data_IF_088984367946
#
_entry.id   IF_088984367946
#
_cell.length_a   1.000
_cell.length_b   1.000
_cell.length_c   1.000
_cell.angle_alpha   90.00
_cell.angle_beta   90.00
_cell.angle_gamma   90.00
#
_symmetry.space_group_name_H-M   'P 1'
#
loop_
_entity.id
_entity.type
_entity.pdbx_description
1 polymer ?
#
# COMPACT_ATOMS: atom_id res chain seq x y z
N UNK A 1 18.48 5.08 10.24
CA UNK A 1 19.08 4.87 12.22
C UNK A 1 19.33 5.88 12.64
N UNK A 2 19.46 5.41 14.01
CA UNK A 2 18.85 6.43 15.21
C UNK A 2 19.91 7.71 14.99
N UNK A 3 19.87 8.41 15.53
CA UNK A 3 20.49 9.82 16.11
C UNK A 3 21.99 9.48 16.24
N UNK A 4 22.00 8.44 17.57
CA UNK A 4 23.34 7.64 18.14
C UNK A 4 24.03 7.11 17.61
N UNK A 5 23.39 6.44 16.37
CA UNK A 5 24.38 5.36 15.77
C UNK A 5 24.99 5.88 14.81
N UNK A 6 24.17 6.71 14.14
CA UNK A 6 24.78 8.12 13.09
C UNK A 6 26.40 8.96 13.87
N UNK A 7 26.17 9.26 14.88
CA UNK A 7 26.56 10.19 15.71
C UNK A 7 28.09 9.17 15.97
N UNK A 8 28.07 8.15 16.56
CA UNK A 8 28.88 6.97 16.95
C UNK A 8 29.79 6.72 15.67
N UNK A 9 29.13 6.50 14.17
CA UNK A 9 29.52 5.93 12.95
C UNK A 9 30.56 7.02 13.04
N UNK A 10 29.73 8.83 12.63
CA UNK A 10 30.73 9.45 12.51
C UNK A 10 32.14 10.08 12.96
N UNK A 11 31.82 9.54 14.31
CA UNK A 11 33.08 9.44 15.16
C UNK A 11 34.28 8.65 15.20
N UNK A 12 33.74 7.71 14.47
CA UNK A 12 34.82 6.36 14.12
C UNK A 12 35.54 7.05 12.49
N UNK A 13 35.09 7.80 11.99
CA UNK A 13 35.63 8.31 10.65
C UNK A 13 34.81 7.86 9.39
N UNK A 14 33.93 7.17 9.94
CA UNK A 14 33.11 7.07 8.70
C UNK A 14 31.53 8.13 8.39
N UNK A 15 31.54 8.37 7.52
CA UNK A 15 30.45 9.49 6.62
C UNK A 15 29.39 9.13 6.97
N UNK A 16 28.96 8.94 7.91
CA UNK A 16 27.23 8.34 8.64
C UNK A 16 26.10 9.98 8.61
N UNK A 17 25.13 9.35 7.75
CA UNK A 17 23.97 9.97 7.77
C UNK A 17 22.73 9.37 7.94
N UNK A 18 22.02 10.44 8.64
CA UNK A 18 20.75 9.74 9.43
C UNK A 18 19.53 10.07 8.64
N UNK A 19 19.47 8.85 7.78
CA UNK A 19 17.78 8.87 6.73
C UNK A 19 16.63 9.10 7.89
N UNK A 20 16.07 10.24 7.97
CA UNK A 20 14.96 11.21 9.49
C UNK A 20 13.78 10.32 8.68
N UNK A 21 13.49 9.78 6.93
CA UNK A 21 12.05 9.30 6.74
C UNK A 21 12.09 7.66 7.22
N UNK A 22 13.21 7.01 7.70
CA UNK A 22 12.77 5.94 8.39
C UNK A 22 13.42 4.95 6.89
N UNK A 23 13.45 3.67 7.68
CA UNK A 23 13.32 2.38 6.44
C UNK A 23 12.29 2.04 5.31
N UNK A 24 10.90 2.64 6.09
CA UNK A 24 10.26 1.85 5.32
C UNK A 24 10.30 3.25 4.15
N UNK A 25 10.47 4.20 4.27
CA UNK A 25 10.21 5.26 3.69
C UNK A 25 11.86 5.12 2.53
N UNK A 26 12.96 4.58 2.98
CA UNK A 26 13.61 4.45 2.29
C UNK A 26 13.58 2.79 0.95
N UNK A 27 13.00 2.02 1.67
CA UNK A 27 12.46 1.07 0.63
C UNK A 27 11.10 1.32 0.04
N UNK A 28 10.39 2.31 -0.12
CA UNK A 28 9.46 2.94 -0.52
C UNK A 28 10.10 3.61 -1.92
N UNK A 29 11.26 4.15 -2.02
CA UNK A 29 12.13 4.88 -2.87
C UNK A 29 12.88 4.25 -3.40
N UNK A 30 12.78 3.03 -3.23
CA UNK A 30 13.75 1.05 -3.95
C UNK A 30 15.22 2.47 -3.80
N UNK A 31 15.23 2.54 -2.53
CA UNK A 31 17.11 2.84 -2.59
C UNK A 31 18.11 1.69 -2.16
N UNK A 32 18.96 1.59 -2.17
CA UNK A 32 19.72 0.14 -1.70
C UNK A 32 19.49 -0.14 -0.55
N UNK A 33 19.62 -1.52 -0.67
CA UNK A 33 19.29 -2.30 1.31
C UNK A 33 20.29 -3.66 1.36
N UNK A 34 20.73 -4.12 2.05
CA UNK A 34 21.28 -5.17 2.42
C UNK A 34 20.18 -6.50 2.97
N UNK A 35 20.48 -7.45 2.01
CA UNK A 35 19.35 -8.47 2.34
C UNK A 35 19.29 -9.28 0.84
N UNK A 36 19.04 -10.68 0.82
CA UNK A 36 18.24 -11.70 -0.73
C UNK A 36 16.94 -11.48 -0.15
N UNK A 37 16.17 -11.00 0.72
CA UNK A 37 14.75 -11.34 0.62
C UNK A 37 13.93 -9.83 -0.17
N UNK A 38 13.01 -10.68 -1.28
CA UNK A 38 12.57 -9.61 -2.19
C UNK A 38 11.17 -8.99 -1.21
N UNK A 39 10.89 -7.66 -1.19
CA UNK A 39 10.26 -6.53 -0.53
C UNK A 39 9.54 -6.35 -1.18
N UNK A 40 8.43 -5.99 -0.34
CA UNK A 40 6.94 -5.98 -0.45
C UNK A 40 6.61 -4.34 -1.79
N UNK A 41 7.71 -3.49 -1.31
CA UNK A 41 8.05 -1.96 -1.92
C UNK A 41 8.74 -2.00 -3.64
N UNK A 42 9.17 -3.20 -3.83
CA UNK A 42 9.18 -3.46 -4.93
C UNK A 42 8.85 -4.08 -5.84
N UNK A 43 7.46 -4.36 -5.60
CA UNK A 43 6.65 -5.31 -6.12
C UNK A 43 5.61 -4.43 -5.80
N UNK A 44 5.10 -3.58 -5.45
CA UNK A 44 4.01 -2.36 -5.67
C UNK A 44 3.34 -1.87 -6.95
N UNK A 45 2.24 -2.02 -7.09
CA UNK A 45 1.33 -1.71 -8.40
C UNK A 45 0.90 -0.61 -8.08
N UNK A 46 1.04 0.96 -8.42
CA UNK A 46 1.20 2.14 -7.96
C UNK A 46 0.05 2.59 -9.36
N UNK A 47 -0.68 2.08 -10.11
CA UNK A 47 -1.77 2.33 -10.66
C UNK A 47 -2.81 2.02 -9.98
N UNK A 48 -3.41 2.19 -8.95
CA UNK A 48 -4.74 1.57 -7.82
C UNK A 48 -5.45 3.27 -8.37
N UNK A 49 -6.70 2.58 -8.46
CA UNK A 49 -7.77 3.35 -9.13
C UNK A 49 -8.27 3.92 -7.68
N UNK A 50 -8.14 5.73 -7.16
CA UNK A 50 -8.96 6.11 -6.16
C UNK A 50 -9.95 7.29 -5.74
N UNK A 51 -10.53 7.09 -5.10
CA UNK A 51 -11.70 8.46 -4.85
C UNK A 51 -11.58 9.16 -3.53
N UNK A 52 -12.27 10.17 -2.76
CA UNK A 52 -12.06 10.75 -2.12
C UNK A 52 -13.34 10.31 -1.57
N UNK A 53 -12.73 9.98 -0.03
CA UNK A 53 -14.41 9.40 0.87
C UNK A 53 -15.45 10.49 0.44
N UNK A 54 -15.28 11.92 0.51
CA UNK A 54 -16.47 12.99 0.37
C UNK A 54 -17.60 12.38 -1.11
N UNK A 55 -16.45 12.02 -1.90
CA UNK A 55 -17.39 11.47 -3.35
C UNK A 55 -18.69 11.09 -2.92
N UNK A 56 -19.10 11.70 -4.21
CA UNK A 56 -20.75 10.57 -4.17
C UNK A 56 -20.48 9.78 -4.88
N UNK A 57 -21.39 8.70 -4.62
CA UNK A 57 -21.06 7.39 -5.74
C UNK A 57 -21.54 7.60 -6.91
N UNK A 58 -22.64 8.38 -7.31
CA UNK A 58 -22.77 8.71 -8.98
C UNK A 58 -21.87 9.35 -9.65
N UNK A 59 -20.61 10.03 -8.58
CA UNK A 59 -19.41 10.29 -9.67
C UNK A 59 -17.97 9.72 -9.59
N UNK A 60 -18.22 8.24 -8.92
CA UNK A 60 -17.12 7.71 -9.18
C UNK A 60 -17.33 6.16 -9.98
N UNK A 61 -19.05 5.89 -10.07
CA UNK A 61 -19.47 4.49 -10.30
C UNK A 61 -18.72 4.33 -11.44
N UNK A 62 -18.78 4.79 -12.86
CA UNK A 62 -17.92 4.47 -13.83
C UNK A 62 -16.56 4.41 -13.98
N UNK A 63 -15.53 4.98 -12.34
CA UNK A 63 -14.35 4.65 -12.58
C UNK A 63 -14.21 3.68 -11.39
N UNK A 64 -15.12 2.89 -10.75
CA UNK A 64 -15.50 1.77 -10.12
C UNK A 64 -15.54 0.48 -11.47
N UNK A 65 -16.48 0.51 -12.31
CA UNK A 65 -16.61 -0.34 -13.03
C UNK A 65 -15.25 -0.36 -14.27
N UNK A 66 -14.51 0.69 -14.01
CA UNK A 66 -13.21 0.36 -15.35
C UNK A 66 -12.18 -0.10 -14.07
N UNK A 67 -12.23 0.06 -13.18
CA UNK A 67 -11.17 -0.62 -12.01
C UNK A 67 -11.00 -2.22 -12.20
N UNK A 68 -9.85 -2.42 -12.93
CA UNK A 68 -9.32 -4.24 -12.83
C UNK A 68 -9.39 -4.91 -11.81
N UNK A 69 -9.10 -4.20 -10.73
CA UNK A 69 -9.24 -4.18 -9.48
C UNK A 69 -10.79 -4.99 -8.33
N UNK A 70 -11.99 -4.49 -9.01
CA UNK A 70 -13.21 -4.48 -8.86
C UNK A 70 -13.56 -3.31 -7.61
N UNK A 71 -12.89 -2.53 -7.07
CA UNK A 71 -12.66 -1.58 -5.84
C UNK A 71 -12.30 -0.36 -5.97
N UNK A 72 -12.41 0.78 -5.55
CA UNK A 72 -11.64 1.92 -5.24
C UNK A 72 -11.18 1.82 -4.13
N UNK A 73 -9.97 3.00 -3.87
CA UNK A 73 -9.37 3.00 -2.48
C UNK A 73 -9.93 4.47 -1.97
N UNK A 74 -10.27 4.63 -1.07
CA UNK A 74 -10.78 5.95 -0.48
C UNK A 74 -10.08 6.20 0.46
N UNK A 75 -9.29 7.68 -0.15
CA UNK A 75 -8.16 8.73 0.53
C UNK A 75 -8.79 9.83 0.76
N UNK A 76 -7.96 10.72 2.52
CA UNK A 76 -8.61 11.60 2.20
C UNK A 76 -7.46 12.54 1.76
N UNK A 77 -7.39 14.01 2.09
CA UNK A 77 -6.93 14.99 1.38
C UNK A 77 -5.33 14.78 1.50
N UNK A 78 -4.83 14.14 2.48
CA UNK A 78 -3.43 13.51 2.42
C UNK A 78 -2.79 12.56 1.94
N UNK A 79 -3.85 11.29 1.25
CA UNK A 79 -3.92 10.50 0.22
C UNK A 79 -3.33 9.15 1.56
N UNK A 80 -3.67 9.50 2.49
CA UNK A 80 -4.00 8.30 3.73
C UNK A 80 -5.46 7.43 3.19
N UNK A 81 -5.11 6.49 3.45
CA UNK A 81 -6.14 5.30 3.20
C UNK A 81 -7.30 5.34 4.34
N UNK A 82 -8.36 5.17 3.80
CA UNK A 82 -9.75 5.32 4.91
C UNK A 82 -10.40 3.93 4.83
N UNK A 83 -10.87 4.15 3.75
CA UNK A 83 -11.27 2.84 3.35
C UNK A 83 -11.07 2.27 1.55
N UNK A 84 -12.25 0.92 1.62
CA UNK A 84 -11.95 0.53 0.30
C UNK A 84 -13.53 0.98 -0.27
N UNK A 85 -14.38 1.34 -1.63
CA UNK A 85 -15.16 0.79 -2.11
C UNK A 85 -15.26 0.05 -3.25
N UNK A 86 -16.43 -1.43 -2.84
CA UNK A 86 -16.13 -2.76 -3.61
C UNK A 86 -17.15 -2.25 -4.55
N UNK A 87 -17.71 -3.27 -5.31
CA UNK A 87 -18.61 -3.15 -6.59
C UNK A 87 -19.96 -3.39 -5.53
N UNK A 88 -19.75 -4.47 -4.82
CA UNK A 88 -20.53 -5.09 -3.69
C UNK A 88 -21.71 -3.59 -2.96
N UNK A 89 -20.77 -3.30 -2.07
CA UNK A 89 -21.50 -1.99 -1.75
C UNK A 89 -21.76 -0.94 -2.87
N UNK A 90 -21.22 -0.84 -3.50
CA UNK A 90 -22.01 0.08 -4.68
C UNK A 90 -23.08 -0.27 -5.26
N UNK A 91 -23.03 -1.76 -5.23
CA UNK A 91 -24.54 -1.99 -5.98
C UNK A 91 -25.62 -1.65 -4.97
N UNK A 92 -25.32 -1.81 -3.90
CA UNK A 92 -26.40 -1.86 -2.29
C UNK A 92 -26.48 -0.06 -2.68
N UNK A 93 -26.01 0.70 -2.94
CA UNK A 93 -25.76 2.27 -2.31
C UNK A 93 -26.46 3.18 -3.72
N UNK A 94 -26.99 3.90 -3.18
CA UNK A 94 -27.23 5.45 -3.85
C UNK A 94 -26.06 5.93 -4.60
N UNK A 95 -26.40 6.54 -5.60
CA UNK A 95 -26.19 7.25 -6.02
C UNK A 95 -25.82 9.29 -5.38
N UNK A 96 -26.95 9.17 -4.59
CA UNK A 96 -26.81 10.49 -3.85
C UNK A 96 -25.54 10.03 -2.48
N UNK A 97 -25.56 9.01 -1.56
CA UNK A 97 -24.65 8.99 -0.76
C UNK A 97 -23.12 8.87 -1.02
N UNK A 98 -22.51 9.18 -0.18
CA UNK A 98 -21.29 9.53 -0.48
C UNK A 98 -20.19 7.97 -0.05
N UNK A 99 -19.07 8.29 -0.87
CA UNK A 99 -18.43 7.31 0.03
C UNK A 99 -17.94 6.81 0.91
N UNK A 100 -17.85 7.79 2.02
CA UNK A 100 -17.25 7.18 3.38
C UNK A 100 -19.06 6.42 3.97
N UNK A 101 -20.17 6.66 3.60
CA UNK A 101 -21.32 5.92 3.59
C UNK A 101 -21.02 4.21 3.15
N UNK A 102 -20.10 3.98 2.31
CA UNK A 102 -20.45 3.00 1.70
C UNK A 102 -18.76 2.03 1.78
N UNK A 103 -17.75 2.65 1.82
CA UNK A 103 -16.44 2.35 2.03
C UNK A 103 -16.88 1.13 3.10
N UNK A 104 -16.06 0.11 2.85
CA UNK A 104 -15.02 -0.89 4.04
C UNK A 104 -14.03 -0.23 4.95
N UNK A 105 -14.35 0.72 5.80
CA UNK A 105 -13.10 0.97 6.86
C UNK A 105 -11.95 0.23 7.31
N UNK A 106 -11.11 1.09 7.40
CA UNK A 106 -10.03 0.17 8.13
C UNK A 106 -9.43 -1.32 7.05
N UNK A 107 -9.46 -0.59 5.71
CA UNK A 107 -8.78 -2.18 5.25
C UNK A 107 -7.46 -2.45 5.63
N UNK A 108 -6.84 -3.86 5.47
CA UNK A 108 -5.77 -4.24 6.02
C UNK A 108 -5.09 -3.47 4.73
N UNK A 109 -3.42 -3.19 5.72
CA UNK A 109 -2.68 -2.54 4.81
C UNK A 109 -1.23 -3.12 5.10
N UNK A 110 -0.20 -3.14 4.47
CA UNK A 110 0.94 -3.71 4.95
C UNK A 110 2.36 -3.11 4.60
N UNK A 111 3.17 -2.80 5.03
CA UNK A 111 4.86 -2.19 4.85
C UNK A 111 5.17 -2.41 3.55
N UNK A 112 5.72 -1.29 2.95
CA UNK A 112 6.89 -1.61 1.50
C UNK A 112 8.39 -2.70 2.51
N UNK A 113 8.40 -2.67 3.49
CA UNK A 113 9.40 -3.28 4.28
C UNK A 113 9.14 -4.53 4.51
N UNK A 114 7.69 -4.94 4.46
CA UNK A 114 7.38 -6.42 5.00
C UNK A 114 7.98 -7.25 3.61
N UNK A 115 8.05 -8.72 3.72
CA UNK A 115 8.95 -9.43 2.79
C UNK A 115 7.97 -9.87 2.16
N UNK A 116 7.63 -10.41 1.05
CA UNK A 116 6.76 -10.70 -0.33
C UNK A 116 6.41 -12.36 0.47
N UNK A 117 7.64 -13.16 0.63
CA UNK A 117 7.20 -14.35 0.73
C UNK A 117 6.43 -15.05 1.74
N UNK A 118 6.47 -14.66 2.99
CA UNK A 118 5.58 -14.79 3.93
C UNK A 118 4.41 -13.87 3.91
N UNK A 119 4.39 -12.89 3.23
CA UNK A 119 2.95 -12.37 3.01
C UNK A 119 2.10 -13.06 2.22
N UNK A 120 2.61 -13.62 0.52
CA UNK A 120 1.86 -14.09 -0.11
C UNK A 120 1.21 -15.31 0.85
N UNK A 121 2.11 -15.98 1.73
CA UNK A 121 1.74 -17.35 2.25
C UNK A 121 0.43 -16.57 3.09
N UNK A 122 0.29 -15.94 3.77
CA UNK A 122 -0.96 -15.70 4.87
C UNK A 122 -1.95 -14.93 3.50
N UNK A 123 -2.14 -14.21 2.20
CA UNK A 123 -2.76 -14.11 1.58
C UNK A 123 -3.14 -15.15 1.18
N UNK A 124 -2.84 -16.30 0.54
CA UNK A 124 -2.92 -17.51 0.61
C UNK A 124 -4.38 -18.04 1.57
N UNK A 125 -4.09 -18.28 2.67
CA UNK A 125 -4.62 -18.44 3.80
C UNK A 125 -5.66 -18.15 4.13
N UNK A 126 -5.78 -16.08 3.80
CA UNK A 126 -7.02 -15.13 3.64
C UNK A 126 -7.60 -15.73 2.52
N UNK A 127 -7.16 -16.00 1.49
CA UNK A 127 -8.11 -16.22 0.10
C UNK A 127 -7.97 -14.78 -0.01
N UNK A 128 -6.85 -14.24 -0.06
CA UNK A 128 -7.06 -12.79 -0.38
C UNK A 128 -5.80 -12.27 -1.59
N UNK A 129 -6.88 -11.87 -2.79
CA UNK A 129 -5.96 -11.52 -4.06
C UNK A 129 -5.15 -10.06 -4.43
N UNK A 130 -5.67 -9.50 -3.45
CA UNK A 130 -4.91 -8.13 -3.52
C UNK A 130 -4.40 -7.40 -1.80
N UNK A 131 -3.18 -6.79 -1.55
CA UNK A 131 -3.36 -6.12 -0.24
C UNK A 131 -2.66 -4.73 -0.52
N UNK A 132 -3.20 -3.77 0.03
CA UNK A 132 -2.44 -2.52 -0.10
C UNK A 132 -1.73 -2.44 0.34
N UNK A 133 -0.41 -1.41 -0.09
CA UNK A 133 0.55 -1.06 0.05
C UNK A 133 0.95 0.25 0.63
N UNK A 134 0.51 0.62 1.81
CA UNK A 134 0.99 1.80 2.45
C UNK A 134 2.26 2.54 3.32
N UNK A 135 2.49 4.01 3.14
CA UNK A 135 3.63 4.19 3.99
C UNK A 135 3.13 4.25 5.46
N UNK A 136 4.12 4.61 6.69
CA UNK A 136 4.15 4.11 8.00
C UNK A 136 3.23 5.65 8.33
N UNK A 137 2.72 6.77 7.75
CA UNK A 137 1.86 7.58 8.15
C UNK A 137 0.25 7.19 7.43
N UNK A 138 0.09 5.73 7.32
CA UNK A 138 -0.87 5.55 6.48
C UNK A 138 -0.98 6.30 4.60
N UNK A 139 -0.31 6.56 4.37
CA UNK A 139 -0.14 6.87 2.86
C UNK A 139 -0.03 5.82 1.63
N UNK A 140 -1.29 5.66 0.90
CA UNK A 140 -1.20 4.72 -0.34
C UNK A 140 -0.12 5.13 -0.96
N UNK A 141 0.80 4.05 -1.23
CA UNK A 141 2.10 3.59 -2.08
C UNK A 141 0.92 2.95 -3.48
N UNK A 142 0.30 1.97 -3.44
CA UNK A 142 0.04 0.91 -3.92
C UNK A 142 -0.56 -0.52 -3.61
N UNK A 143 -0.74 -1.29 -4.48
CA UNK A 143 -1.63 -2.52 -4.42
C UNK A 143 -0.30 -3.67 -4.54
N UNK A 144 -0.29 -4.59 -3.54
CA UNK A 144 0.47 -6.03 -4.57
C UNK A 144 -0.56 -6.99 -4.51
N UNK A 145 -0.29 -7.84 -5.83
CA UNK A 145 -1.44 -7.83 -6.21
C UNK A 145 -0.54 -9.87 -5.95
N UNK A 146 -1.73 -10.59 -5.33
CA UNK A 146 -0.69 -12.07 -4.89
C UNK A 146 -0.25 -12.69 -6.17
N UNK A 147 -0.74 -12.83 -7.61
CA UNK A 147 -0.06 -13.55 -8.55
C UNK A 147 0.76 -12.73 -8.76
N UNK A 148 0.80 -11.43 -9.04
CA UNK A 148 2.05 -10.92 -9.32
C UNK A 148 3.12 -11.04 -8.15
N UNK A 149 3.35 -11.53 -7.13
CA UNK A 149 4.01 -11.58 -6.18
C UNK A 149 4.47 -13.09 -6.39
N UNK A 150 3.49 -14.21 -6.90
CA UNK A 150 4.02 -15.88 -6.96
C UNK A 150 4.80 -15.74 -8.06
N UNK A 151 4.17 -15.20 -9.42
CA UNK A 151 4.84 -15.27 -10.52
C UNK A 151 6.48 -14.71 -10.45
N UNK A 152 7.02 -13.47 -9.63
CA UNK A 152 8.32 -13.07 -9.20
C UNK A 152 9.29 -13.72 -8.37
N UNK A 153 8.51 -14.46 -7.17
CA UNK A 153 9.43 -15.55 -6.75
C UNK A 153 9.80 -17.16 -7.49
N UNK A 154 8.49 -17.35 -8.58
CA UNK A 154 8.58 -18.50 -9.45
C UNK A 154 9.96 -18.61 -10.41
N UNK A 155 10.15 -17.03 -10.65
CA UNK A 155 11.16 -16.61 -11.89
C UNK A 155 12.41 -16.36 -10.69
N UNK A 156 12.70 -16.34 -9.67
CA UNK A 156 13.64 -15.48 -8.96
C UNK A 156 15.14 -16.94 -8.27
#
# INVERSE_FOLDING_TARGET
MSPRAAWRLDSLGYDAYDYVAGKADWLAFGLPHEGSALLTGAMVTTDVPTCSFRDRLGDVRDALEASRFGMLVALNADGVVLGRLDREAAAAGDDAQTVEQLMREGPTTVRPSEEVAPLLERMRHANVDGVLVTRSDGRLLGLLERSRGERTIEES
#
